data_IF_837061143535
#
_entry.id   IF_837061143535
#
_cell.length_a   1.000
_cell.length_b   1.000
_cell.length_c   1.000
_cell.angle_alpha   90.00
_cell.angle_beta   90.00
_cell.angle_gamma   90.00
#
_symmetry.space_group_name_H-M   'P 1'
#
loop_
_entity.id
_entity.type
_entity.pdbx_description
1 polymer ?
#
# COMPACT_ATOMS: atom_id res chain seq x y z
N UNK A 1 -10.27 3.95 -18.88
CA UNK A 1 -9.17 4.91 -18.42
C UNK A 1 -7.74 3.93 -18.44
N UNK A 2 -6.65 5.07 -19.21
CA UNK A 2 -5.23 3.94 -19.49
C UNK A 2 -4.09 4.17 -18.50
N UNK A 3 -3.62 3.81 -17.85
CA UNK A 3 -2.62 3.44 -17.02
C UNK A 3 -1.38 2.44 -17.08
N UNK A 4 -0.38 2.94 -16.18
CA UNK A 4 0.75 1.90 -16.48
C UNK A 4 1.06 1.52 -15.08
N UNK A 5 1.22 0.47 -14.95
CA UNK A 5 2.40 0.27 -13.16
C UNK A 5 3.69 0.16 -13.42
N UNK A 6 4.19 1.05 -12.98
CA UNK A 6 5.69 0.63 -12.98
C UNK A 6 6.45 0.61 -11.41
N UNK A 7 7.59 0.30 -11.44
CA UNK A 7 8.47 0.09 -10.23
C UNK A 7 8.64 1.25 -9.36
N UNK A 8 8.46 1.33 -7.82
CA UNK A 8 9.09 2.81 -7.58
C UNK A 8 10.70 2.93 -7.72
N UNK A 9 11.08 4.19 -7.45
CA UNK A 9 12.56 4.30 -7.32
C UNK A 9 12.71 4.78 -6.62
N UNK A 10 14.22 5.28 -5.78
CA UNK A 10 14.29 6.04 -4.69
C UNK A 10 14.26 7.61 -5.19
N UNK A 11 13.93 7.95 -6.46
CA UNK A 11 13.85 9.40 -6.93
C UNK A 11 12.31 9.51 -6.79
N UNK A 12 11.10 8.71 -6.05
CA UNK A 12 10.18 9.23 -6.14
C UNK A 12 9.79 9.08 -4.49
N UNK A 13 10.39 9.28 -3.70
CA UNK A 13 10.04 9.82 -2.28
C UNK A 13 8.79 11.02 -1.91
N UNK A 14 8.54 11.66 -3.25
CA UNK A 14 7.54 12.52 -2.80
C UNK A 14 6.27 12.08 -3.40
N UNK A 15 6.21 10.75 -4.17
CA UNK A 15 4.98 10.68 -4.25
C UNK A 15 4.90 9.24 -3.16
N UNK A 16 5.41 8.71 -2.45
CA UNK A 16 5.26 7.74 -1.58
C UNK A 16 4.75 8.87 0.25
N UNK A 17 5.45 10.05 -0.52
CA UNK A 17 4.77 11.32 0.68
C UNK A 17 3.75 11.41 0.40
N UNK A 18 3.25 11.35 -0.22
CA UNK A 18 1.49 11.79 -0.67
C UNK A 18 0.48 10.83 -1.06
N UNK A 19 1.21 9.55 -1.15
CA UNK A 19 0.34 8.32 -1.04
C UNK A 19 -0.44 8.07 0.21
N UNK A 20 1.23 7.93 1.32
CA UNK A 20 0.89 7.70 2.85
C UNK A 20 -0.10 8.53 3.30
N UNK A 21 -0.36 9.83 2.98
CA UNK A 21 -1.47 10.98 3.22
C UNK A 21 -2.82 10.63 2.39
N UNK A 22 -2.69 10.11 1.74
CA UNK A 22 -4.12 9.41 0.92
C UNK A 22 -4.44 8.23 1.62
N UNK A 23 -3.74 7.26 2.50
CA UNK A 23 -3.85 5.87 3.08
C UNK A 23 -4.52 6.37 4.31
N UNK A 24 -3.79 7.44 4.73
CA UNK A 24 -4.27 8.31 6.50
C UNK A 24 -5.66 8.53 5.89
N UNK A 25 -5.81 9.34 5.00
CA UNK A 25 -7.57 9.84 4.78
C UNK A 25 -8.11 8.55 5.15
N UNK A 26 -7.98 7.42 4.58
CA UNK A 26 -9.02 6.23 4.61
C UNK A 26 -10.05 6.44 4.09
N UNK A 27 -11.76 6.21 4.05
CA UNK A 27 -12.67 6.28 3.64
C UNK A 27 -12.94 7.76 3.51
N UNK A 28 -13.94 7.93 2.97
CA UNK A 28 -14.65 9.42 2.28
C UNK A 28 -15.48 10.04 3.66
N UNK A 29 -15.45 9.63 4.73
CA UNK A 29 -16.45 9.75 5.94
C UNK A 29 -16.02 11.20 6.89
N UNK A 30 -14.95 11.57 6.56
CA UNK A 30 -14.72 12.74 7.62
C UNK A 30 -14.02 13.84 6.72
N UNK A 31 -13.68 14.75 7.97
CA UNK A 31 -12.98 15.96 7.48
C UNK A 31 -11.46 15.31 7.39
N UNK A 32 -10.65 15.74 6.16
CA UNK A 32 -9.03 15.18 6.09
C UNK A 32 -8.60 15.51 7.44
N UNK A 33 -7.43 14.58 7.43
CA UNK A 33 -6.64 15.13 8.11
C UNK A 33 -5.39 16.40 7.92
N UNK A 34 -4.86 16.64 9.05
CA UNK A 34 -4.27 18.14 8.62
C UNK A 34 -2.87 17.20 7.54
N UNK A 35 -2.44 17.99 6.96
CA UNK A 35 -1.33 17.38 5.82
C UNK A 35 0.10 16.95 6.86
N UNK A 36 0.48 17.76 8.27
CA UNK A 36 1.24 17.37 9.06
C UNK A 36 1.02 15.75 9.70
N UNK A 37 0.26 15.34 9.49
CA UNK A 37 0.11 13.75 10.23
C UNK A 37 1.07 12.92 9.58
N UNK A 38 1.42 13.11 8.55
CA UNK A 38 1.98 12.22 7.60
C UNK A 38 3.65 12.39 8.51
N UNK A 39 4.11 13.44 9.05
CA UNK A 39 4.97 13.98 9.82
C UNK A 39 5.30 13.02 11.86
N UNK A 40 4.26 12.41 11.79
CA UNK A 40 4.33 11.79 12.80
C UNK A 40 5.43 10.46 13.01
N UNK A 41 6.18 10.10 14.18
CA UNK A 41 7.45 9.15 13.34
C UNK A 41 6.48 7.66 13.33
N UNK A 42 4.98 7.37 13.76
CA UNK A 42 4.66 6.19 13.47
C UNK A 42 4.14 5.67 12.36
N UNK A 43 4.33 7.41 11.14
CA UNK A 43 3.73 7.18 10.12
C UNK A 43 4.70 7.49 8.86
N UNK A 44 6.06 8.43 9.37
CA UNK A 44 6.97 9.31 8.88
C UNK A 44 7.91 7.74 8.38
N UNK A 45 7.60 6.52 8.99
CA UNK A 45 8.88 5.56 9.19
C UNK A 45 8.02 4.73 7.42
N UNK A 46 6.90 4.90 7.30
CA UNK A 46 6.51 4.72 5.52
C UNK A 46 7.28 5.26 4.51
N UNK A 47 7.76 6.66 4.45
CA UNK A 47 8.11 7.61 3.73
C UNK A 47 9.18 7.56 3.70
N UNK A 48 9.80 8.50 4.74
CA UNK A 48 11.06 8.66 5.36
C UNK A 48 12.21 8.40 4.90
N UNK A 49 13.26 8.84 3.68
CA UNK A 49 14.24 8.39 3.45
C UNK A 49 13.68 7.12 2.29
N UNK A 50 12.93 7.26 1.74
CA UNK A 50 12.48 6.26 0.70
C UNK A 50 13.67 5.91 -0.23
N UNK A 51 13.86 4.50 -0.79
CA UNK A 51 15.27 4.22 -1.25
C UNK A 51 15.98 3.61 -0.48
N UNK A 52 16.13 3.08 1.04
CA UNK A 52 16.77 2.21 1.06
C UNK A 52 16.84 0.57 0.63
N UNK A 53 18.00 0.16 0.82
CA UNK A 53 17.69 -1.47 0.90
C UNK A 53 16.52 -2.27 1.12
N UNK A 54 16.02 -2.86 0.50
CA UNK A 54 14.98 -3.60 0.72
C UNK A 54 13.51 -2.91 0.56
N UNK A 55 13.18 -1.34 -0.12
CA UNK A 55 13.03 -0.65 -0.08
C UNK A 55 11.66 -0.90 -1.65
N UNK A 56 10.32 -1.31 -1.98
CA UNK A 56 10.02 -2.19 -2.90
C UNK A 56 8.38 -1.41 -3.19
N UNK A 57 7.89 -0.97 -4.26
CA UNK A 57 6.76 -0.57 -4.80
C UNK A 57 6.34 -0.72 -5.98
N UNK A 58 5.41 -0.47 -6.63
CA UNK A 58 5.03 0.35 -7.33
C UNK A 58 3.93 1.20 -7.87
N UNK A 59 3.87 2.47 -8.65
CA UNK A 59 2.80 3.31 -8.84
C UNK A 59 2.55 3.01 -9.87
N UNK A 60 0.63 3.10 -10.34
CA UNK A 60 0.03 3.21 -11.29
C UNK A 60 0.07 5.03 -11.95
N UNK A 61 0.39 4.82 -12.98
CA UNK A 61 0.42 6.35 -13.87
C UNK A 61 -0.54 6.52 -14.40
N UNK A 62 -1.46 7.47 -14.97
CA UNK A 62 -2.32 7.79 -16.10
C UNK A 62 -1.66 8.08 -17.32
N UNK A 63 -1.59 7.38 -17.99
CA UNK A 63 -1.06 7.50 -19.25
C UNK A 63 -1.20 8.41 -19.91
N UNK A 64 -2.19 9.62 -19.77
CA UNK A 64 -2.36 10.71 -20.36
C UNK A 64 -1.19 11.98 -20.11
N UNK A 65 -1.55 12.15 -18.77
CA UNK A 65 -0.75 13.42 -18.35
C UNK A 65 0.19 12.67 -17.07
N UNK A 66 0.38 11.42 -16.81
CA UNK A 66 1.35 11.21 -16.44
C UNK A 66 0.93 11.36 -14.50
N UNK A 67 0.21 11.73 -14.24
CA UNK A 67 -0.68 12.00 -13.00
C UNK A 67 -0.50 10.43 -11.97
N UNK A 68 -0.37 10.29 -10.87
CA UNK A 68 -0.60 9.63 -10.17
C UNK A 68 -1.70 9.09 -9.16
N UNK A 69 -2.13 8.00 -9.97
CA UNK A 69 -3.31 7.43 -9.20
C UNK A 69 -3.37 6.88 -8.19
N UNK A 70 -2.62 6.03 -7.96
CA UNK A 70 -2.22 4.91 -6.83
C UNK A 70 -0.62 4.30 -5.98
N UNK A 71 -0.46 3.75 -5.43
CA UNK A 71 0.83 3.05 -5.12
C UNK A 71 0.62 2.10 -4.02
N UNK A 72 1.20 0.78 -4.29
CA UNK A 72 1.60 -0.11 -3.16
C UNK A 72 3.42 -0.16 -2.75
N UNK A 73 3.47 -0.03 -1.53
CA UNK A 73 4.54 0.18 -1.44
C UNK A 73 4.73 -1.02 0.03
N UNK A 74 6.25 -0.97 0.61
CA UNK A 74 6.83 -2.13 1.54
C UNK A 74 8.08 -1.25 2.11
N UNK A 75 8.39 -1.96 3.33
CA UNK A 75 9.45 -1.29 3.81
C UNK A 75 9.75 -2.53 4.80
N UNK A 76 11.18 -3.07 4.56
CA UNK A 76 11.36 -3.98 5.63
C UNK A 76 11.06 -3.55 6.98
N UNK A 77 10.28 -4.04 7.94
CA UNK A 77 10.23 -3.74 8.99
C UNK A 77 11.35 -4.14 10.34
N UNK A 78 11.75 -3.43 11.29
CA UNK A 78 12.66 -3.57 12.52
C UNK A 78 12.43 -5.18 12.90
N UNK A 79 13.63 -6.12 13.17
CA UNK A 79 13.77 -7.44 13.02
C UNK A 79 12.53 -7.69 13.98
N UNK A 80 11.50 -8.85 14.26
CA UNK A 80 10.35 -9.39 15.49
C UNK A 80 9.52 -8.56 15.38
N UNK A 81 9.14 -7.79 14.30
CA UNK A 81 7.40 -6.99 13.97
C UNK A 81 7.27 -7.58 12.55
N UNK A 82 6.49 -7.22 12.31
CA UNK A 82 4.97 -7.59 11.95
C UNK A 82 5.56 -6.67 10.05
N UNK A 83 6.13 -7.00 8.84
CA UNK A 83 5.33 -6.46 7.37
C UNK A 83 4.55 -5.39 6.98
N UNK A 84 4.46 -4.64 7.26
CA UNK A 84 3.14 -3.64 6.93
C UNK A 84 3.19 -3.44 5.02
N UNK A 85 2.12 -3.41 4.54
CA UNK A 85 1.93 -3.56 3.52
C UNK A 85 1.34 -2.30 2.76
N UNK A 86 1.90 -0.97 2.77
CA UNK A 86 0.84 0.12 2.21
C UNK A 86 0.08 0.41 1.24
N UNK A 87 -0.83 0.98 1.20
CA UNK A 87 -1.44 1.03 -0.46
C UNK A 87 -2.01 1.81 -0.29
N UNK A 88 -2.37 2.84 -1.64
CA UNK A 88 -3.21 3.98 -1.53
C UNK A 88 -4.34 4.64 -2.86
N UNK A 89 -4.98 4.16 -3.00
CA UNK A 89 -5.70 4.70 -4.38
C UNK A 89 -6.25 6.17 -4.63
N UNK A 90 -6.17 6.94 -5.10
CA UNK A 90 -6.67 8.26 -5.74
C UNK A 90 -8.46 8.27 -5.13
N UNK A 91 -8.89 9.26 -4.56
CA UNK A 91 -10.26 9.06 -4.62
C UNK A 91 -10.72 9.46 -6.12
N UNK A 92 -12.19 9.14 -6.60
CA UNK A 92 -12.38 9.21 -7.93
C UNK A 92 -11.58 8.01 -8.81
N UNK A 93 -10.69 7.36 -8.45
CA UNK A 93 -10.24 6.64 -8.71
C UNK A 93 -10.16 4.71 -8.83
N UNK A 94 -11.16 4.80 -7.09
CA UNK A 94 -10.85 3.18 -6.43
C UNK A 94 -11.74 2.38 -6.92
N UNK A 95 -12.68 2.38 -7.67
CA UNK A 95 -13.20 1.70 -8.50
C UNK A 95 -13.02 1.41 -9.92
N UNK A 96 -11.66 1.69 -10.46
CA UNK A 96 -11.30 1.51 -11.64
C UNK A 96 -10.74 -0.37 -11.80
N UNK A 97 -10.82 -0.46 -10.35
CA UNK A 97 -9.70 -1.92 -10.30
C UNK A 97 -8.12 -1.57 -10.53
N UNK A 98 -7.93 -0.50 -9.84
CA UNK A 98 -6.50 0.18 -9.90
C UNK A 98 -5.61 -0.81 -8.46
N UNK A 99 -6.87 -0.28 -7.72
CA UNK A 99 -5.73 -0.82 -6.36
C UNK A 99 -5.36 -2.78 -6.58
N UNK A 100 -6.52 -3.46 -6.61
CA UNK A 100 -6.46 -4.52 -7.48
C UNK A 100 -5.13 -4.70 -8.41
N UNK A 101 -4.75 -4.00 -9.41
CA UNK A 101 -3.86 -3.74 -10.07
C UNK A 101 -2.67 -4.03 -9.32
N UNK A 102 -2.44 -2.93 -8.33
CA UNK A 102 -1.37 -2.78 -8.03
C UNK A 102 -0.70 -3.92 -6.73
N UNK A 103 -1.72 -4.42 -6.23
CA UNK A 103 -1.72 -5.41 -4.93
C UNK A 103 -1.40 -6.87 -5.38
N UNK A 104 -1.77 -6.79 -6.65
CA UNK A 104 -1.59 -7.90 -7.83
C UNK A 104 -0.38 -7.88 -8.44
N UNK A 105 0.39 -6.60 -8.49
CA UNK A 105 1.28 -6.88 -9.30
C UNK A 105 2.71 -6.86 -7.61
N UNK A 106 2.16 -6.68 -6.81
CA UNK A 106 3.32 -6.85 -5.71
C UNK A 106 3.73 -8.02 -5.41
N UNK A 107 1.85 -8.58 -5.42
CA UNK A 107 2.21 -10.34 -4.82
C UNK A 107 3.24 -11.16 -5.42
N UNK A 108 3.02 -10.84 -6.96
CA UNK A 108 3.73 -11.39 -8.45
C UNK A 108 5.32 -11.21 -8.33
N UNK A 109 5.86 -9.89 -7.64
CA UNK A 109 6.84 -9.65 -7.86
C UNK A 109 7.65 -10.26 -6.73
N UNK A 110 6.51 -10.42 -5.34
CA UNK A 110 7.31 -10.71 -4.39
C UNK A 110 6.47 -12.39 -3.82
N UNK A 111 7.12 -13.21 -4.49
CA UNK A 111 6.35 -14.75 -4.53
C UNK A 111 7.03 -15.00 -3.47
N UNK A 112 8.24 -14.76 -2.26
CA UNK A 112 8.71 -15.42 -0.86
C UNK A 112 8.20 -14.51 -0.39
N UNK A 113 7.36 -13.60 -0.08
CA UNK A 113 6.81 -13.05 0.98
C UNK A 113 5.87 -13.62 1.70
N UNK A 114 5.40 -14.20 2.60
CA UNK A 114 4.55 -14.84 3.17
C UNK A 114 3.64 -14.46 4.21
N UNK A 115 4.50 -13.78 4.91
CA UNK A 115 3.40 -12.77 6.15
C UNK A 115 3.41 -11.10 5.33
N UNK A 116 2.04 -10.44 5.65
CA UNK A 116 1.74 -8.99 5.44
C UNK A 116 0.83 -8.70 6.62
N UNK A 117 0.68 -7.61 6.87
CA UNK A 117 0.01 -6.97 7.98
C UNK A 117 -0.74 -5.68 6.67
N UNK A 118 -1.89 -5.90 6.63
CA UNK A 118 -2.77 -4.89 6.20
C UNK A 118 -3.78 -3.93 6.80
N UNK A 119 -3.33 -2.77 7.00
CA UNK A 119 -4.04 -1.36 8.01
C UNK A 119 -5.40 -1.17 6.79
N UNK A 120 -6.42 -2.15 7.02
CA UNK A 120 -7.71 -2.70 6.59
C UNK A 120 -8.24 -2.96 7.41
N UNK A 121 -9.82 -2.99 7.33
CA UNK A 121 -10.96 -3.36 7.96
C UNK A 121 -10.79 -4.73 7.92
N UNK A 122 -11.06 -5.76 8.28
CA UNK A 122 -11.08 -7.61 7.91
C UNK A 122 -12.23 -7.31 6.41
N UNK A 123 -13.42 -6.68 7.03
CA UNK A 123 -14.60 -6.82 5.17
C UNK A 123 -13.85 -5.93 3.87
N UNK A 124 -12.30 -5.22 3.87
CA UNK A 124 -12.14 -4.77 3.06
C UNK A 124 -11.95 -5.49 1.52
N UNK A 125 -12.13 -5.46 0.05
CA UNK A 125 -12.18 -6.05 -0.90
C UNK A 125 -10.29 -6.37 -0.76
N UNK A 126 -9.58 -6.07 -0.09
CA UNK A 126 -7.88 -6.24 -0.62
C UNK A 126 -7.83 -7.46 0.25
N UNK A 127 -8.69 -8.06 1.32
CA UNK A 127 -8.55 -9.06 1.98
C UNK A 127 -9.05 -10.56 1.05
N UNK A 128 -9.95 -10.34 0.41
CA UNK A 128 -10.50 -10.89 -0.47
C UNK A 128 -9.18 -11.43 -1.42
N UNK A 129 -8.79 -10.08 -1.94
CA UNK A 129 -7.69 -10.68 -3.11
C UNK A 129 -6.83 -11.22 -3.00
N UNK A 130 -6.40 -11.23 -1.70
CA UNK A 130 -5.10 -11.76 -1.00
C UNK A 130 -4.91 -13.29 -0.52
N UNK A 131 -6.36 -13.23 -0.39
CA UNK A 131 -7.03 -14.47 0.15
C UNK A 131 -6.83 -15.86 -1.37
N UNK A 132 -6.88 -15.22 -2.66
CA UNK A 132 -6.86 -15.64 -4.17
C UNK A 132 -5.49 -15.84 -4.29
N UNK A 133 -4.74 -15.41 -3.52
CA UNK A 133 -2.97 -15.81 -3.72
C UNK A 133 -2.72 -16.49 -2.51
N UNK A 134 -3.65 -17.17 -1.61
CA UNK A 134 -3.47 -18.27 -1.02
C UNK A 134 -2.87 -17.52 0.94
N UNK A 135 -2.90 -16.40 0.56
CA UNK A 135 -2.95 -15.95 2.33
C UNK A 135 -4.15 -16.28 2.88
N UNK A 136 -4.35 -16.62 4.25
CA UNK A 136 -5.61 -16.64 4.87
C UNK A 136 -4.92 -15.60 6.19
N UNK A 137 -6.47 -15.24 6.81
CA UNK A 137 -6.26 -14.15 8.11
C UNK A 137 -5.55 -14.90 9.39
N UNK A 138 -4.40 -14.46 9.81
CA UNK A 138 -4.19 -15.15 10.84
C UNK A 138 -4.07 -14.20 11.94
N UNK A 139 -4.45 -12.94 12.37
CA UNK A 139 -4.76 -11.85 13.06
C UNK A 139 -5.43 -11.12 12.73
N UNK A 140 -6.70 -10.62 13.09
CA UNK A 140 -7.51 -9.37 13.16
C UNK A 140 -7.41 -8.15 14.01
N UNK A 141 -7.52 -7.17 13.71
CA UNK A 141 -8.01 -5.97 14.71
C UNK A 141 -9.27 -5.10 14.10
N UNK A 142 -9.76 -4.09 14.74
CA UNK A 142 -10.80 -3.41 14.21
C UNK A 142 -10.13 -2.69 12.93
N UNK A 143 -8.97 -2.31 12.72
CA UNK A 143 -8.35 -1.35 11.59
C UNK A 143 -7.36 -2.46 11.09
N UNK A 144 -7.02 -3.39 11.63
CA UNK A 144 -5.56 -3.99 10.69
C UNK A 144 -5.73 -5.79 10.48
N UNK A 145 -5.63 -6.36 9.59
CA UNK A 145 -5.47 -7.58 9.04
C UNK A 145 -3.82 -7.91 8.68
N UNK A 146 -3.53 -8.92 9.70
CA UNK A 146 -2.04 -10.14 9.61
C UNK A 146 -2.27 -11.38 8.56
N UNK A 147 -2.08 -10.90 7.88
CA UNK A 147 -2.08 -12.48 6.65
C UNK A 147 -1.52 -13.18 6.76
N UNK A 148 -1.33 -14.53 6.29
CA UNK A 148 -0.07 -15.46 5.79
C UNK A 148 -0.58 -16.30 5.28
N UNK A 149 0.69 -17.11 4.00
CA UNK A 149 0.55 -17.96 3.21
C UNK A 149 1.45 -18.75 3.26
N UNK A 150 1.44 -20.29 2.90
CA UNK A 150 2.55 -21.04 2.94
C UNK A 150 2.98 -21.11 1.23
N UNK A 151 4.56 -21.24 1.61
CA UNK A 151 5.85 -20.65 0.29
C UNK A 151 6.11 -22.97 0.03
#
# INVERSE_FOLDING_TARGET
MDYVIRPLTPADEAIVWEMLYLALQGSESSTPPPPEIVRRPEYARYAEHWGREGDRGFVACDKGDNGILGAVWFRPPPEGTTPVLAFAVRPGHRKLGIGAALLTQWVRANPQQDEISLKVQPTNPAVRLYERFGFKIAQQSDDAVTMRREI
#
